data_IF_308315971758
#
_entry.id   IF_308315971758
#
_cell.length_a   1.000
_cell.length_b   1.000
_cell.length_c   1.000
_cell.angle_alpha   90.00
_cell.angle_beta   90.00
_cell.angle_gamma   90.00
#
_symmetry.space_group_name_H-M   'P 1'
#
loop_
_entity.id
_entity.type
_entity.pdbx_description
1 polymer ?
#
# COMPACT_ATOMS: atom_id res chain seq x y z
N UNK A 1 -20.55 23.82 -40.30
CA UNK A 1 -20.84 23.91 -39.02
C UNK A 1 -20.58 22.57 -38.30
N UNK A 2 -19.06 22.59 -38.23
CA UNK A 2 -19.03 22.22 -36.11
C UNK A 2 -19.72 20.94 -35.84
N UNK A 3 -18.91 19.75 -35.16
CA UNK A 3 -17.43 20.07 -34.69
C UNK A 3 -16.87 18.77 -34.39
N UNK A 4 -15.45 19.19 -34.41
CA UNK A 4 -14.41 17.85 -33.58
C UNK A 4 -15.11 17.44 -32.52
N UNK A 5 -15.14 16.58 -32.11
CA UNK A 5 -14.67 15.73 -30.59
C UNK A 5 -13.87 14.79 -30.80
N UNK A 6 -12.59 14.95 -30.31
CA UNK A 6 -11.35 14.43 -30.06
C UNK A 6 -11.49 13.80 -28.63
N UNK A 7 -12.07 12.28 -28.36
CA UNK A 7 -12.04 11.81 -27.43
C UNK A 7 -10.65 10.61 -27.61
N UNK A 8 -9.61 11.24 -27.06
CA UNK A 8 -9.11 11.17 -25.66
C UNK A 8 -8.28 9.84 -25.62
N UNK A 9 -7.49 9.34 -25.99
CA UNK A 9 -6.58 8.34 -26.32
C UNK A 9 -5.89 8.26 -24.73
N UNK A 10 -6.91 7.74 -23.87
CA UNK A 10 -6.61 7.26 -22.53
C UNK A 10 -5.50 6.26 -22.54
N UNK A 11 -4.54 6.24 -22.14
CA UNK A 11 -3.35 5.24 -21.77
C UNK A 11 -3.53 4.49 -20.62
N UNK A 12 -3.92 3.25 -20.84
CA UNK A 12 -3.63 1.67 -19.66
C UNK A 12 -2.64 2.01 -19.09
N UNK A 13 -2.08 3.27 -18.72
CA UNK A 13 -1.27 3.13 -17.30
C UNK A 13 -1.26 3.23 -15.80
N UNK A 14 -1.79 2.10 -15.56
CA UNK A 14 -1.01 1.57 -14.04
C UNK A 14 -1.31 -0.12 -13.64
N UNK A 15 -0.13 -0.77 -14.39
CA UNK A 15 0.06 -2.26 -14.23
C UNK A 15 -1.09 -2.75 -12.94
N UNK A 16 -2.50 -3.48 -12.83
CA UNK A 16 -2.92 -3.92 -12.11
C UNK A 16 -2.40 -5.18 -12.50
N UNK A 17 -1.56 -5.88 -11.21
CA UNK A 17 -1.26 -7.60 -11.64
C UNK A 17 -2.89 -8.03 -11.20
N UNK A 18 -2.66 -9.44 -12.17
CA UNK A 18 -3.54 -9.98 -12.06
C UNK A 18 -4.29 -10.41 -10.79
N UNK A 19 -5.67 -10.62 -10.44
CA UNK A 19 -5.86 -11.18 -9.04
C UNK A 19 -6.21 -12.88 -9.60
N UNK A 20 -5.42 -13.61 -8.89
CA UNK A 20 -5.29 -14.74 -8.94
C UNK A 20 -6.26 -15.67 -8.15
N UNK A 21 -7.61 -15.47 -8.49
CA UNK A 21 -8.69 -16.34 -7.57
C UNK A 21 -8.59 -17.57 -7.35
N UNK A 22 -7.79 -17.59 -5.74
CA UNK A 22 -7.79 -18.63 -5.08
C UNK A 22 -6.40 -18.58 -4.11
N UNK A 23 -5.66 -17.11 -4.41
CA UNK A 23 -4.68 -17.07 -2.98
C UNK A 23 -4.85 -16.30 -1.78
N UNK A 24 -4.42 -16.84 -0.97
CA UNK A 24 -4.65 -16.15 0.72
C UNK A 24 -3.82 -14.54 0.22
N UNK A 25 -4.22 -13.73 0.68
CA UNK A 25 -3.15 -12.81 0.50
C UNK A 25 -2.04 -12.50 1.72
N UNK A 26 -1.40 -11.96 0.86
CA UNK A 26 0.37 -12.12 1.05
C UNK A 26 0.33 -11.00 2.76
N UNK A 27 1.46 -10.63 3.31
CA UNK A 27 1.59 -9.94 4.67
C UNK A 27 1.56 -8.69 3.77
N UNK A 28 2.63 -8.59 2.81
CA UNK A 28 2.60 -7.45 1.93
C UNK A 28 1.38 -6.72 1.44
N UNK A 29 0.54 -7.79 1.03
CA UNK A 29 -0.75 -7.18 0.36
C UNK A 29 -1.87 -6.61 1.66
N UNK A 30 -1.66 -7.27 2.63
CA UNK A 30 -2.89 -7.17 4.01
C UNK A 30 -2.09 -5.56 4.59
N UNK A 31 -0.81 -5.53 4.36
CA UNK A 31 0.00 -4.04 4.98
C UNK A 31 -0.12 -3.14 3.85
N UNK A 32 -0.45 -3.15 2.73
CA UNK A 32 -0.82 -1.76 2.02
C UNK A 32 -2.44 -1.64 1.51
N UNK A 33 -2.94 -2.71 1.75
CA UNK A 33 -4.93 -2.52 1.87
C UNK A 33 -5.06 -1.83 3.15
N UNK A 34 -4.54 -2.07 4.66
CA UNK A 34 -4.60 -1.44 5.41
C UNK A 34 -4.29 -0.17 5.74
N UNK A 35 -2.70 0.38 4.82
CA UNK A 35 -2.59 1.38 4.94
C UNK A 35 -3.18 2.24 4.16
N UNK A 36 -3.30 2.14 2.84
CA UNK A 36 -4.79 2.88 2.13
C UNK A 36 -5.93 3.05 2.78
N UNK A 37 -6.44 1.63 3.64
CA UNK A 37 -7.62 1.82 3.86
C UNK A 37 -7.52 3.37 5.25
N UNK A 38 -6.40 2.93 5.86
CA UNK A 38 -6.41 4.62 7.07
C UNK A 38 -5.78 5.39 6.67
N UNK A 39 -5.05 5.53 5.04
CA UNK A 39 -4.93 6.76 4.78
C UNK A 39 -5.66 7.48 3.91
N UNK A 40 -7.21 6.63 3.57
CA UNK A 40 -8.07 7.31 3.25
C UNK A 40 -8.64 8.13 4.55
N UNK A 41 -8.47 7.29 5.99
CA UNK A 41 -9.20 7.91 6.55
C UNK A 41 -8.73 9.03 7.82
N UNK A 42 -7.17 8.83 7.43
CA UNK A 42 -6.68 9.93 7.94
C UNK A 42 -6.63 11.27 7.12
N UNK A 43 -7.11 11.62 5.78
CA UNK A 43 -6.15 12.21 4.69
C UNK A 43 -4.97 12.61 4.85
N UNK A 44 -4.16 11.01 5.25
CA UNK A 44 -2.39 11.62 5.55
C UNK A 44 -2.22 10.01 5.07
N UNK A 45 -0.78 10.52 4.26
CA UNK A 45 0.09 9.71 3.79
C UNK A 45 0.83 8.93 5.11
N UNK A 46 1.01 9.36 6.29
CA UNK A 46 1.47 9.55 7.09
C UNK A 46 0.00 8.95 8.47
N UNK A 47 0.01 7.41 8.27
CA UNK A 47 -0.65 6.63 8.96
C UNK A 47 -0.13 6.53 10.90
N UNK A 48 -0.96 6.92 11.55
CA UNK A 48 -0.68 6.74 12.79
C UNK A 48 -1.88 5.48 13.78
N UNK A 49 -0.54 4.79 13.91
CA UNK A 49 -1.01 3.25 14.21
C UNK A 49 -1.87 3.67 15.80
N UNK A 50 -3.38 3.21 15.36
CA UNK A 50 -3.97 3.14 17.04
C UNK A 50 -3.49 2.36 18.04
N UNK A 51 -2.99 1.14 17.40
CA UNK A 51 -2.55 -0.02 18.10
C UNK A 51 -0.87 -0.64 18.02
N UNK A 52 -0.87 -1.33 18.79
CA UNK A 52 0.69 -2.02 18.37
C UNK A 52 0.58 -3.14 17.36
N UNK A 53 2.47 -3.18 17.23
CA UNK A 53 2.92 -3.98 16.09
C UNK A 53 2.59 -5.51 16.48
N UNK A 54 1.98 -5.56 17.76
CA UNK A 54 1.58 -6.92 18.19
C UNK A 54 -0.42 -7.50 17.95
N UNK A 55 -0.61 -6.09 18.06
CA UNK A 55 -2.64 -6.37 17.79
C UNK A 55 -2.63 -5.90 15.73
N UNK A 56 -1.65 -5.71 15.35
CA UNK A 56 -1.68 -5.59 13.99
C UNK A 56 -1.22 -6.65 13.28
N UNK A 57 -0.61 -7.20 13.98
CA UNK A 57 -0.41 -9.16 13.47
C UNK A 57 -1.14 -10.26 13.45
N UNK A 58 -1.86 -9.51 14.82
CA UNK A 58 -3.52 -10.28 15.34
C UNK A 58 -4.54 -9.99 14.53
N UNK A 59 -4.58 -9.01 13.72
CA UNK A 59 -5.78 -8.66 13.22
C UNK A 59 -5.59 -9.08 11.64
N UNK A 60 -3.97 -9.07 11.01
CA UNK A 60 -4.04 -9.73 10.33
C UNK A 60 -3.83 -11.51 10.17
N UNK A 61 -3.68 -12.03 11.00
CA UNK A 61 -3.80 -13.30 10.95
C UNK A 61 -2.09 -13.94 10.99
N UNK A 62 -1.10 -13.38 11.07
CA UNK A 62 -0.21 -13.41 10.94
C UNK A 62 1.09 -13.26 12.17
N UNK A 63 1.89 -14.23 11.76
CA UNK A 63 3.51 -14.21 13.46
C UNK A 63 3.32 -12.78 13.52
N UNK A 64 3.98 -11.92 14.82
CA UNK A 64 4.53 -10.79 14.68
C UNK A 64 5.98 -10.75 14.25
N UNK A 65 6.80 -12.25 13.96
CA UNK A 65 7.85 -12.07 13.16
C UNK A 65 7.83 -12.10 11.86
N UNK A 66 7.24 -12.81 11.27
CA UNK A 66 6.78 -12.95 9.54
C UNK A 66 6.66 -11.15 9.42
N UNK A 67 5.29 -10.23 10.33
CA UNK A 67 5.25 -9.43 9.94
C UNK A 67 6.26 -8.53 9.81
N UNK A 68 6.86 -8.83 11.11
CA UNK A 68 8.43 -7.28 11.59
C UNK A 68 9.32 -7.58 10.22
N UNK A 69 9.27 -9.01 9.57
CA UNK A 69 10.57 -8.78 8.60
C UNK A 69 9.74 -8.43 7.30
N UNK A 70 8.44 -8.41 6.95
CA UNK A 70 8.05 -8.14 5.88
C UNK A 70 7.73 -6.54 5.72
N UNK A 71 7.93 -5.95 6.99
CA UNK A 71 8.00 -4.43 7.02
C UNK A 71 9.35 -3.72 6.70
N UNK A 72 10.40 -4.38 7.10
CA UNK A 72 11.36 -4.65 6.80
C UNK A 72 12.23 -4.45 5.67
N UNK A 73 11.22 -5.36 4.96
CA UNK A 73 11.78 -5.59 3.58
C UNK A 73 10.95 -4.42 2.82
N UNK A 74 9.67 -4.24 2.94
CA UNK A 74 8.63 -2.75 2.36
C UNK A 74 9.42 -1.31 2.35
N UNK A 75 10.15 -1.92 3.32
CA UNK A 75 10.88 -0.31 3.84
C UNK A 75 12.00 -0.27 3.20
N UNK A 76 13.20 -1.40 3.22
CA UNK A 76 14.17 -1.60 2.24
C UNK A 76 13.63 -1.22 0.79
N UNK A 77 12.46 -1.89 0.49
CA UNK A 77 12.15 -1.63 -1.18
C UNK A 77 12.04 -0.07 -1.45
N UNK A 78 11.33 1.27 -0.32
CA UNK A 78 11.29 2.19 -0.01
C UNK A 78 9.76 2.16 -0.56
N UNK A 79 9.20 1.27 0.12
CA UNK A 79 7.62 1.31 0.13
C UNK A 79 6.74 2.12 1.02
N UNK A 80 7.04 1.98 1.49
CA UNK A 80 6.62 2.33 3.42
C UNK A 80 8.13 2.97 4.21
N UNK A 81 8.19 3.79 5.71
CA UNK A 81 8.66 3.97 6.11
C UNK A 81 7.66 3.79 7.68
N UNK A 82 8.27 3.15 8.53
CA UNK A 82 7.57 3.12 10.15
C UNK A 82 8.52 3.55 11.17
N UNK A 83 7.79 3.26 12.06
CA UNK A 83 8.34 3.70 13.53
C UNK A 83 7.18 3.21 14.12
N UNK A 84 7.56 3.39 15.63
CA UNK A 84 6.97 2.81 16.77
C UNK A 84 5.35 2.50 16.85
N UNK A 85 5.14 4.25 16.08
CA UNK A 85 3.83 4.52 16.41
C UNK A 85 3.08 4.76 14.87
N UNK A 86 3.86 4.99 13.77
CA UNK A 86 3.36 5.56 12.75
C UNK A 86 3.83 4.58 11.69
N UNK A 87 2.93 4.43 10.29
CA UNK A 87 3.80 3.91 9.14
C UNK A 87 3.27 4.69 8.04
N UNK A 88 4.03 5.39 7.38
CA UNK A 88 4.36 6.29 5.95
C UNK A 88 3.97 5.53 4.80
N UNK A 89 3.09 5.85 4.05
CA UNK A 89 3.49 5.37 2.21
C UNK A 89 4.27 6.31 1.67
N UNK A 90 5.32 5.50 1.27
CA UNK A 90 6.22 6.13 0.11
C UNK A 90 5.85 5.95 -1.27
N UNK A 91 5.82 6.95 -2.05
CA UNK A 91 5.00 6.41 -3.09
C UNK A 91 6.58 6.15 -3.69
N UNK A 92 6.07 4.99 -5.01
CA UNK A 92 7.04 4.88 -6.00
C UNK A 92 7.90 5.59 -6.14
N UNK A 93 9.16 6.09 -6.07
CA UNK A 93 9.12 7.19 -6.51
C UNK A 93 9.42 6.66 -8.53
N UNK A 94 9.03 7.45 -9.20
CA UNK A 94 8.87 7.36 -10.64
C UNK A 94 10.35 7.43 -11.10
N UNK A 95 11.39 6.53 -11.71
CA UNK A 95 12.69 7.37 -11.88
C UNK A 95 12.17 7.74 -13.41
N UNK A 96 12.63 9.10 -13.20
CA UNK A 96 12.48 10.08 -14.22
C UNK A 96 12.06 11.53 -13.89
N UNK A 97 12.36 11.78 -12.95
CA UNK A 97 12.38 13.59 -12.73
C UNK A 97 13.70 13.96 -12.39
#
# INVERSE_FOLDING_TARGET
>A
MQRILLAGNMSPSSSQPRENAGSRKTIREKVLSYLEYESRRQHSRQIILPCTKKELAEKFGVRRTSLSRELARMRTDGLIDYNARSITLLEPQRPGD
#
